data_IF_795739503970
#
_entry.id   IF_795739503970
#
_cell.length_a   1.000
_cell.length_b   1.000
_cell.length_c   1.000
_cell.angle_alpha   90.00
_cell.angle_beta   90.00
_cell.angle_gamma   90.00
#
_symmetry.space_group_name_H-M   'P 1'
#
loop_
_entity.id
_entity.type
_entity.pdbx_description
1 polymer ?
#
# COMPACT_ATOMS: atom_id res chain seq x y z
N UNK A 1 -40.99 -25.76 -8.02
CA UNK A 1 -39.92 -24.70 -8.19
C UNK A 1 -39.69 -23.51 -8.65
N UNK A 2 -38.53 -22.96 -7.90
CA UNK A 2 -38.03 -21.29 -7.47
C UNK A 2 -36.67 -21.14 -8.57
N UNK A 3 -36.38 -20.74 -9.52
CA UNK A 3 -34.85 -20.59 -10.28
C UNK A 3 -34.19 -18.90 -10.36
N UNK A 4 -33.32 -19.54 -9.64
CA UNK A 4 -31.80 -18.39 -9.48
C UNK A 4 -30.88 -18.69 -10.16
N UNK A 5 -30.57 -17.55 -11.71
CA UNK A 5 -29.28 -18.10 -12.22
C UNK A 5 -29.77 -19.52 -13.03
N UNK A 6 -28.68 -20.39 -13.09
CA UNK A 6 -28.56 -21.57 -13.52
C UNK A 6 -29.24 -22.86 -12.22
N UNK A 7 -29.55 -22.41 -10.95
CA UNK A 7 -29.75 -23.27 -9.75
C UNK A 7 -31.08 -23.07 -9.40
N UNK A 8 -32.00 -24.21 -9.36
CA UNK A 8 -33.13 -25.02 -8.92
C UNK A 8 -33.08 -25.16 -7.83
N UNK A 9 -34.69 -24.88 -7.15
CA UNK A 9 -35.05 -24.96 -6.09
C UNK A 9 -36.50 -25.75 -5.76
N UNK A 10 -36.41 -26.43 -4.92
CA UNK A 10 -37.84 -26.85 -4.58
C UNK A 10 -38.43 -25.64 -3.71
N UNK A 11 -39.87 -25.35 -4.23
CA UNK A 11 -40.62 -24.62 -3.47
C UNK A 11 -41.07 -24.75 -2.03
N UNK A 12 -41.31 -26.13 -1.78
CA UNK A 12 -42.25 -26.47 -0.36
C UNK A 12 -41.30 -26.97 0.73
N UNK A 13 -39.62 -27.19 0.45
CA UNK A 13 -38.98 -27.28 1.36
C UNK A 13 -37.56 -26.57 1.21
N UNK A 14 -37.43 -25.42 0.05
CA UNK A 14 -36.20 -24.71 -0.29
C UNK A 14 -35.17 -25.67 -0.65
N UNK A 15 -34.80 -27.18 -0.72
CA UNK A 15 -34.21 -28.10 -1.09
C UNK A 15 -33.25 -27.57 -2.58
N UNK A 16 -32.26 -27.75 -2.93
CA UNK A 16 -31.67 -27.93 -4.19
C UNK A 16 -31.79 -29.05 -4.98
N UNK A 17 -32.54 -28.70 -6.00
CA UNK A 17 -32.71 -29.70 -7.08
C UNK A 17 -31.82 -30.48 -8.16
N UNK A 18 -31.66 -31.32 -8.40
CA UNK A 18 -30.97 -31.52 -9.50
C UNK A 18 -31.63 -31.50 -10.61
N UNK A 19 -29.81 -31.21 -11.84
CA UNK A 19 -30.26 -30.05 -13.21
C UNK A 19 -31.43 -30.76 -13.63
N UNK A 20 -32.02 -29.48 -14.50
CA UNK A 20 -33.20 -29.42 -15.39
C UNK A 20 -32.30 -30.76 -16.58
N UNK A 21 -33.71 -31.11 -16.60
CA UNK A 21 -33.31 -31.64 -18.64
C UNK A 21 -34.24 -30.97 -19.23
N UNK A 22 -34.51 -29.44 -18.84
CA UNK A 22 -34.96 -28.00 -19.86
C UNK A 22 -36.26 -29.03 -20.84
N UNK A 23 -37.03 -29.62 -20.05
CA UNK A 23 -37.98 -30.45 -20.54
C UNK A 23 -39.41 -30.35 -19.96
N UNK A 24 -40.70 -29.05 -19.78
CA UNK A 24 -41.00 -28.12 -19.17
C UNK A 24 -42.23 -29.55 -18.95
N UNK A 25 -41.90 -30.81 -19.80
CA UNK A 25 -42.96 -32.31 -19.10
C UNK A 25 -42.78 -32.79 -18.23
N UNK A 26 -41.50 -32.58 -17.72
CA UNK A 26 -40.73 -33.72 -16.87
C UNK A 26 -40.73 -32.65 -15.35
N UNK A 27 -40.81 -34.03 -14.42
CA UNK A 27 -40.98 -33.81 -13.28
C UNK A 27 -39.71 -34.16 -12.53
N UNK A 28 -39.20 -33.39 -11.48
CA UNK A 28 -38.10 -33.35 -10.66
C UNK A 28 -38.71 -33.68 -9.36
N UNK A 29 -38.39 -34.54 -8.66
CA UNK A 29 -38.70 -34.96 -7.45
C UNK A 29 -37.60 -34.73 -6.55
N UNK A 30 -37.58 -34.16 -5.50
CA UNK A 30 -37.11 -33.29 -4.16
C UNK A 30 -36.13 -34.27 -3.37
N UNK A 31 -35.65 -34.98 -3.33
CA UNK A 31 -34.85 -35.67 -2.54
C UNK A 31 -34.97 -35.71 -1.00
N UNK A 32 -35.35 -34.09 -0.08
CA UNK A 32 -35.87 -34.19 1.24
C UNK A 32 -37.09 -34.67 1.46
N UNK A 33 -38.24 -33.57 0.69
CA UNK A 33 -39.65 -33.62 0.89
C UNK A 33 -39.92 -34.26 0.14
N UNK A 34 -39.86 -35.57 -0.86
CA UNK A 34 -40.58 -35.94 -1.53
C UNK A 34 -41.66 -34.99 -2.54
N UNK A 35 -41.60 -33.75 -2.58
CA UNK A 35 -42.43 -32.48 -3.54
C UNK A 35 -41.84 -32.99 -5.01
N UNK A 36 -42.81 -32.98 -5.88
CA UNK A 36 -42.79 -33.03 -7.69
C UNK A 36 -42.72 -31.60 -7.84
N UNK A 37 -41.89 -31.06 -8.54
CA UNK A 37 -41.42 -29.95 -9.27
C UNK A 37 -41.69 -30.24 -10.80
N UNK A 38 -42.08 -29.19 -11.72
CA UNK A 38 -41.86 -29.45 -13.25
C UNK A 38 -40.96 -28.71 -13.22
N UNK A 39 -40.18 -29.45 -14.23
CA UNK A 39 -38.71 -28.65 -14.66
C UNK A 39 -39.31 -27.47 -15.62
N UNK A 40 -38.10 -26.48 -15.55
CA UNK A 40 -38.04 -25.56 -16.28
C UNK A 40 -36.68 -25.18 -17.30
N UNK A 41 -37.36 -24.98 -18.59
CA UNK A 41 -35.55 -24.35 -19.30
C UNK A 41 -34.62 -23.99 -18.63
N UNK A 42 -33.66 -23.86 -18.36
CA UNK A 42 -32.61 -23.31 -17.89
C UNK A 42 -32.22 -22.15 -18.70
N UNK A 43 -32.56 -20.96 -17.66
CA UNK A 43 -32.09 -19.45 -18.47
C UNK A 43 -30.74 -19.51 -18.76
N UNK A 44 -30.26 -19.01 -20.05
CA UNK A 44 -29.00 -18.72 -20.56
C UNK A 44 -28.13 -17.77 -19.62
N UNK A 45 -26.95 -18.07 -18.96
CA UNK A 45 -26.25 -17.63 -18.29
C UNK A 45 -25.10 -17.25 -18.79
N UNK A 46 -25.25 -15.62 -18.90
CA UNK A 46 -23.41 -14.82 -19.79
C UNK A 46 -23.13 -14.44 -18.21
N UNK A 47 -21.33 -15.53 -18.56
CA UNK A 47 -20.53 -14.89 -17.86
C UNK A 47 -19.27 -13.99 -18.29
N UNK A 48 -19.03 -12.89 -17.71
CA UNK A 48 -17.86 -12.19 -18.83
C UNK A 48 -16.32 -12.15 -17.28
N UNK A 49 -15.24 -12.20 -17.81
CA UNK A 49 -14.34 -12.28 -17.11
C UNK A 49 -14.41 -10.65 -16.70
N UNK A 50 -13.65 -10.89 -15.91
CA UNK A 50 -13.32 -9.30 -14.49
C UNK A 50 -12.57 -8.60 -14.90
N UNK A 51 -12.34 -7.35 -15.38
CA UNK A 51 -11.75 -6.59 -16.23
C UNK A 51 -10.21 -6.56 -15.58
N UNK A 52 -9.89 -7.21 -14.43
CA UNK A 52 -8.56 -7.09 -13.71
C UNK A 52 -8.07 -8.17 -14.50
N UNK A 53 -8.79 -10.02 -14.75
CA UNK A 53 -8.54 -10.98 -15.18
C UNK A 53 -7.44 -10.89 -16.08
N UNK A 54 -7.20 -10.17 -16.56
CA UNK A 54 -6.27 -10.23 -17.80
C UNK A 54 -5.56 -8.53 -17.93
N UNK A 55 -4.19 -8.50 -17.09
CA UNK A 55 -3.17 -7.23 -16.44
C UNK A 55 -2.70 -7.67 -18.25
N UNK A 56 -2.77 -6.40 -19.00
CA UNK A 56 -1.79 -5.94 -19.91
C UNK A 56 -1.07 -4.40 -19.93
N UNK A 57 -0.59 -4.21 -20.70
CA UNK A 57 0.03 -2.62 -21.38
C UNK A 57 -0.85 -2.11 -21.93
N UNK A 58 -2.35 -2.76 -22.63
CA UNK A 58 -2.88 -1.82 -23.27
C UNK A 58 -3.98 -1.95 -23.14
N UNK A 59 -4.22 -2.82 -21.73
CA UNK A 59 -5.79 -2.78 -20.90
C UNK A 59 -4.67 -1.38 -19.69
N UNK A 60 -3.70 -1.11 -19.10
CA UNK A 60 -3.19 0.12 -18.45
C UNK A 60 -3.07 1.24 -19.26
N UNK A 61 -3.12 1.10 -20.29
CA UNK A 61 -3.10 2.49 -21.26
C UNK A 61 -4.90 2.77 -21.69
N UNK A 62 -5.44 2.04 -21.00
CA UNK A 62 -7.23 2.24 -21.40
C UNK A 62 -7.56 2.79 -20.01
N UNK A 63 -6.92 2.66 -18.50
CA UNK A 63 -7.06 3.17 -17.67
C UNK A 63 -7.39 4.54 -18.06
N UNK A 64 -8.63 5.65 -16.97
CA UNK A 64 -8.39 6.87 -16.72
C UNK A 64 -7.71 7.20 -16.03
N UNK A 65 -7.18 6.07 -14.85
CA UNK A 65 -6.25 6.79 -13.98
C UNK A 65 -4.81 6.62 -13.67
N UNK A 66 -3.89 7.99 -13.65
CA UNK A 66 -2.60 7.61 -14.15
C UNK A 66 -1.90 6.64 -13.28
N UNK A 67 -0.93 5.62 -13.73
CA UNK A 67 -0.43 4.58 -12.58
C UNK A 67 1.09 5.60 -12.32
N UNK A 68 0.45 5.92 -10.81
CA UNK A 68 1.88 6.80 -10.25
C UNK A 68 3.18 5.30 -10.33
N UNK A 69 4.26 6.19 -10.76
CA UNK A 69 5.18 4.95 -10.24
C UNK A 69 5.90 5.68 -8.83
N UNK A 70 6.94 4.57 -8.43
CA UNK A 70 7.78 5.03 -7.32
C UNK A 70 8.70 6.03 -7.61
N UNK A 71 8.65 6.52 -8.67
CA UNK A 71 9.66 7.55 -9.02
C UNK A 71 9.05 8.90 -9.74
N UNK A 72 7.60 9.10 -9.35
CA UNK A 72 6.61 10.42 -9.52
C UNK A 72 6.10 10.27 -8.42
N UNK A 73 6.76 9.90 -6.90
CA UNK A 73 6.19 10.17 -5.58
C UNK A 73 7.62 10.47 -4.56
N UNK A 74 7.96 11.46 -5.31
CA UNK A 74 9.48 12.40 -4.34
C UNK A 74 8.73 12.60 -3.11
N UNK A 75 8.61 11.40 -2.02
CA UNK A 75 8.66 11.95 -0.67
C UNK A 75 9.35 12.44 0.22
N UNK A 76 11.00 12.92 -0.73
CA UNK A 76 11.99 13.52 -0.23
C UNK A 76 11.77 14.83 -0.03
N UNK A 77 11.76 15.59 1.03
CA UNK A 77 11.97 17.34 1.27
C UNK A 77 12.94 17.89 1.00
N UNK A 78 13.65 19.21 0.48
CA UNK A 78 14.34 19.89 0.61
C UNK A 78 14.56 20.77 2.16
N UNK A 79 15.74 20.44 2.26
CA UNK A 79 16.78 21.09 3.46
C UNK A 79 18.04 22.06 3.00
N UNK A 80 18.32 22.95 4.11
CA UNK A 80 19.64 23.46 3.99
C UNK A 80 20.73 22.79 4.32
N UNK A 81 20.90 21.90 3.79
CA UNK A 81 22.64 20.94 4.18
C UNK A 81 23.03 20.91 3.03
N UNK A 82 24.24 21.17 3.58
CA UNK A 82 25.78 21.04 2.70
C UNK A 82 26.40 19.62 2.09
N UNK A 83 26.51 19.65 0.76
CA UNK A 83 26.82 18.37 0.39
C UNK A 83 28.32 18.51 0.57
N UNK A 84 28.62 16.86 1.20
CA UNK A 84 30.31 16.87 1.05
C UNK A 84 30.63 16.81 0.36
N UNK A 85 30.49 16.36 -1.20
CA UNK A 85 30.87 15.60 -2.14
C UNK A 85 30.86 16.68 -3.29
N UNK A 86 29.95 17.42 -3.50
CA UNK A 86 30.07 18.71 -4.34
C UNK A 86 29.51 19.98 -3.91
N UNK A 87 29.35 19.85 -2.37
CA UNK A 87 29.60 21.49 -2.40
C UNK A 87 28.40 22.17 -2.25
N UNK A 88 26.89 21.27 -3.04
CA UNK A 88 25.93 22.20 -2.58
C UNK A 88 25.51 22.47 -1.52
N UNK A 89 24.38 23.15 -1.38
CA UNK A 89 24.04 24.14 0.21
C UNK A 89 22.45 23.39 0.39
N UNK A 90 21.83 22.45 -0.98
CA UNK A 90 20.69 21.96 -0.29
C UNK A 90 20.65 20.70 -0.96
N UNK A 91 20.05 19.59 -0.39
CA UNK A 91 19.98 18.45 0.09
C UNK A 91 18.87 18.35 0.05
N UNK A 92 18.36 16.74 -0.46
CA UNK A 92 16.73 16.21 -0.26
C UNK A 92 17.11 15.54 1.63
N UNK A 93 15.73 15.13 2.11
CA UNK A 93 15.73 14.40 3.24
C UNK A 93 14.50 13.93 3.71
N UNK A 94 14.75 12.75 4.39
CA UNK A 94 13.67 11.68 4.77
C UNK A 94 14.03 11.05 5.83
N UNK A 95 13.26 11.28 6.89
CA UNK A 95 13.19 10.49 8.28
C UNK A 95 12.56 9.13 8.35
N UNK A 96 13.16 7.94 9.16
CA UNK A 96 12.65 6.82 9.16
C UNK A 96 12.95 6.87 10.52
N UNK A 97 12.26 6.24 11.52
CA UNK A 97 12.01 5.02 12.86
C UNK A 97 12.70 3.94 12.42
N UNK A 98 13.44 3.78 12.56
CA UNK A 98 14.68 1.95 12.49
C UNK A 98 14.86 1.29 13.68
N UNK A 99 14.26 2.11 14.75
CA UNK A 99 14.48 1.35 16.23
C UNK A 99 13.63 2.19 17.17
N UNK A 100 13.65 1.48 18.30
CA UNK A 100 12.66 1.51 19.42
C UNK A 100 11.91 3.44 19.41
N UNK A 101 10.99 3.37 20.04
CA UNK A 101 10.65 4.68 19.97
C UNK A 101 11.34 5.58 20.77
N UNK A 102 12.36 4.76 21.92
CA UNK A 102 13.03 6.32 22.97
C UNK A 102 14.18 6.56 22.04
N UNK A 103 14.11 5.83 20.39
CA UNK A 103 15.59 6.42 20.00
C UNK A 103 15.19 7.47 19.08
N UNK A 104 16.19 8.32 18.58
CA UNK A 104 15.53 9.52 17.82
C UNK A 104 15.65 8.88 16.27
N UNK A 105 15.03 9.59 15.37
CA UNK A 105 14.61 9.24 14.04
C UNK A 105 15.75 9.18 13.30
N UNK A 106 16.35 8.17 12.27
CA UNK A 106 17.26 8.07 11.48
C UNK A 106 16.82 9.05 10.30
N UNK A 107 17.92 10.17 9.99
CA UNK A 107 17.72 10.91 9.20
C UNK A 107 18.71 10.53 7.45
N UNK A 108 17.97 10.37 6.35
CA UNK A 108 18.74 9.97 5.18
C UNK A 108 18.48 11.41 4.32
N UNK A 109 20.10 11.61 4.27
CA UNK A 109 20.25 12.66 3.06
C UNK A 109 20.37 12.27 1.70
N UNK A 110 20.04 12.68 0.72
CA UNK A 110 20.26 12.34 -0.73
C UNK A 110 20.34 13.93 -1.26
N UNK A 111 21.62 14.01 -2.01
CA UNK A 111 22.11 14.99 -3.11
C UNK A 111 21.77 14.57 -4.14
N UNK A 112 21.43 15.83 -5.35
CA UNK A 112 21.42 15.93 -6.71
C UNK A 112 22.39 14.74 -7.35
N UNK A 113 23.71 15.20 -6.43
CA UNK A 113 24.81 14.31 -7.28
C UNK A 113 24.89 12.69 -6.86
N UNK A 114 23.66 12.29 -6.74
CA UNK A 114 23.81 11.10 -6.10
C UNK A 114 24.56 10.53 -4.74
N UNK A 115 25.02 11.41 -4.08
CA UNK A 115 25.68 11.20 -2.78
C UNK A 115 24.59 11.45 -1.74
N UNK A 116 24.75 10.06 -0.87
CA UNK A 116 23.70 9.80 0.14
C UNK A 116 24.92 8.90 1.69
N UNK A 117 23.87 9.67 2.83
CA UNK A 117 24.32 9.11 3.72
C UNK A 117 23.35 9.48 4.43
N UNK A 118 23.71 8.75 6.10
CA UNK A 118 22.60 8.54 7.17
C UNK A 118 23.18 9.63 7.97
N UNK A 119 22.28 10.01 9.54
CA UNK A 119 22.81 10.60 10.51
C UNK A 119 21.29 9.96 11.21
N UNK A 120 21.85 9.31 12.46
CA UNK A 120 21.20 9.07 13.51
C UNK A 120 21.07 10.22 14.08
N UNK A 121 19.86 11.12 14.55
CA UNK A 121 19.49 11.76 15.80
C UNK A 121 19.74 11.12 17.15
N UNK A 122 20.62 11.28 17.87
CA UNK A 122 20.27 11.25 19.14
C UNK A 122 18.79 11.64 19.97
N UNK A 123 18.16 11.22 20.72
CA UNK A 123 16.99 11.88 21.27
C UNK A 123 17.74 12.69 22.42
N UNK A 124 17.53 13.95 22.16
CA UNK A 124 18.46 15.15 23.20
C UNK A 124 17.47 15.51 24.23
N UNK A 125 17.18 14.61 25.25
CA UNK A 125 16.59 15.31 26.54
C UNK A 125 18.07 15.32 27.33
N UNK A 126 18.30 16.47 27.82
CA UNK A 126 19.01 17.17 29.01
C UNK A 126 20.70 17.53 28.39
N UNK A 127 20.71 18.62 28.23
CA UNK A 127 21.46 19.67 29.12
C UNK A 127 22.82 20.27 29.07
N UNK A 128 23.90 18.93 28.74
CA UNK A 128 24.95 18.90 29.27
C UNK A 128 25.59 18.39 27.82
N UNK A 129 26.46 19.10 26.99
CA UNK A 129 27.66 18.87 25.80
C UNK A 129 27.53 17.78 24.93
N UNK A 130 27.23 18.87 23.94
CA UNK A 130 26.63 18.46 22.30
C UNK A 130 27.91 17.41 21.54
N UNK A 131 28.16 16.30 21.46
CA UNK A 131 28.85 15.93 20.63
C UNK A 131 28.05 14.90 19.74
N UNK A 132 28.21 15.26 18.05
CA UNK A 132 26.89 14.73 17.17
C UNK A 132 27.91 13.55 16.49
N UNK A 133 27.65 12.34 16.71
CA UNK A 133 28.66 11.57 15.95
C UNK A 133 28.03 11.30 14.24
N UNK A 134 28.91 11.65 13.47
CA UNK A 134 28.27 11.32 11.83
C UNK A 134 29.01 10.03 11.81
N UNK A 135 27.75 8.86 11.51
CA UNK A 135 28.41 7.79 11.15
C UNK A 135 28.01 7.67 9.16
N UNK A 136 29.03 7.45 8.60
CA UNK A 136 28.76 7.37 7.15
C UNK A 136 28.56 6.00 7.11
N UNK A 137 28.53 5.07 5.72
CA UNK A 137 27.26 4.32 5.20
C UNK A 137 28.26 3.42 5.38
N UNK A 138 29.91 3.66 5.29
CA UNK A 138 31.29 2.95 5.48
C UNK A 138 31.84 2.46 6.37
N UNK A 139 30.99 2.94 8.35
CA UNK A 139 31.25 3.15 9.46
C UNK A 139 32.05 4.15 10.05
N UNK A 140 32.92 4.73 8.91
CA UNK A 140 33.64 5.99 9.34
C UNK A 140 32.99 7.32 10.05
N UNK A 141 33.75 7.34 11.54
CA UNK A 141 33.48 8.72 12.37
C UNK A 141 34.05 9.61 12.03
N UNK A 142 33.26 10.84 11.46
CA UNK A 142 33.62 11.95 11.69
C UNK A 142 33.05 12.84 13.12
N UNK A 143 33.91 13.49 14.16
CA UNK A 143 33.45 13.95 15.01
C UNK A 143 33.57 15.56 14.24
N UNK A 144 32.30 16.34 14.56
CA UNK A 144 32.06 17.98 13.85
C UNK A 144 31.77 18.33 15.46
N UNK A 145 32.37 19.49 15.79
CA UNK A 145 32.40 20.81 16.67
C UNK A 145 30.86 21.44 15.95
N UNK A 146 29.73 21.36 16.54
CA UNK A 146 28.78 22.59 16.25
C UNK A 146 29.17 23.63 17.41
N UNK A 147 28.92 24.63 16.73
CA UNK A 147 28.89 26.35 17.04
C UNK A 147 27.19 26.13 17.88
N UNK A 148 27.46 26.80 18.57
CA UNK A 148 25.82 26.72 19.73
C UNK A 148 24.48 27.50 18.23
N UNK A 149 24.92 27.70 17.30
CA UNK A 149 23.95 28.80 16.94
C UNK A 149 22.26 28.12 16.06
N UNK A 150 22.94 26.68 15.87
CA UNK A 150 21.67 25.67 15.42
C UNK A 150 20.65 25.52 16.30
N UNK A 151 19.71 26.29 16.97
CA UNK A 151 18.58 26.15 17.85
C UNK A 151 17.36 26.10 15.91
N UNK A 152 16.87 25.15 15.67
CA UNK A 152 15.59 24.96 15.32
C UNK A 152 14.46 25.39 16.02
N UNK A 153 13.41 26.40 15.85
CA UNK A 153 12.58 27.38 15.96
C UNK A 153 11.36 26.20 16.08
N UNK A 154 11.20 25.09 16.64
CA UNK A 154 9.91 24.89 17.50
C UNK A 154 9.28 25.86 17.76
N UNK A 155 8.44 26.69 17.19
CA UNK A 155 7.23 27.63 17.98
C UNK A 155 6.04 26.37 17.76
N UNK A 156 5.99 26.21 19.64
CA UNK A 156 4.96 25.31 20.35
C UNK A 156 3.63 25.61 19.48
N UNK A 157 2.95 25.19 18.83
CA UNK A 157 1.41 25.46 18.51
C UNK A 157 1.31 24.70 19.76
N UNK A 158 0.50 25.13 20.49
CA UNK A 158 -0.15 25.00 21.55
C UNK A 158 -1.57 25.37 21.24
N UNK A 159 -2.49 24.40 21.90
CA UNK A 159 -4.04 24.17 21.43
C UNK A 159 -4.77 25.51 21.61
#
# INVERSE_FOLDING_TARGET
MSAIGSLIFCNDCGNLLDESSGDPTKLIVCSICGARNRDIVPKTIVSESKASAFPSTLRAKRSAVQNLTAADKRTEALTQHTCARCGRKEMYFTTVQLRSADEGSTVFYTCVCGYKYVIRLPFAVDGHSRTMLIFDLQGNTKQLNIRKDFYFGFTAVHL
#
